data_IF_639584971161
#
_entry.id   IF_639584971161
#
_cell.length_a   1.000
_cell.length_b   1.000
_cell.length_c   1.000
_cell.angle_alpha   90.00
_cell.angle_beta   90.00
_cell.angle_gamma   90.00
#
_symmetry.space_group_name_H-M   'P 1'
#
loop_
_entity.id
_entity.type
_entity.pdbx_description
1 polymer ?
#
# COMPACT_ATOMS: atom_id res chain seq x y z
N UNK A 1 10.28 6.22 -24.08
CA UNK A 1 9.04 6.52 -24.36
C UNK A 1 8.52 7.29 -24.77
N UNK A 2 8.14 7.74 -26.08
CA UNK A 2 8.08 9.12 -26.45
C UNK A 2 6.67 8.84 -26.65
N UNK A 3 5.61 9.29 -25.86
CA UNK A 3 4.21 9.37 -25.97
C UNK A 3 4.17 10.55 -27.08
N UNK A 4 4.69 10.49 -28.11
CA UNK A 4 3.92 11.69 -29.27
C UNK A 4 1.92 10.92 -29.23
N UNK A 5 1.96 12.26 -28.61
CA UNK A 5 -0.06 12.59 -29.49
C UNK A 5 0.10 13.03 -30.52
N UNK A 6 -0.34 12.16 -31.39
CA UNK A 6 -0.48 12.37 -33.13
C UNK A 6 -1.21 14.22 -32.87
N UNK A 7 -1.12 15.41 -33.57
CA UNK A 7 -2.71 16.18 -33.66
C UNK A 7 -3.63 15.84 -33.80
N UNK A 8 -4.18 14.74 -33.47
CA UNK A 8 -5.69 13.72 -33.94
C UNK A 8 -6.18 12.98 -33.33
N UNK A 9 -5.01 12.48 -31.72
CA UNK A 9 -5.25 11.57 -31.19
C UNK A 9 -6.24 12.01 -29.94
N UNK A 10 -7.29 11.06 -29.37
CA UNK A 10 -8.23 11.73 -28.16
C UNK A 10 -6.85 11.35 -27.07
N UNK A 11 -7.22 12.77 -26.07
CA UNK A 11 -6.20 12.34 -24.95
C UNK A 11 -6.28 11.27 -24.18
N UNK A 12 -5.27 10.75 -23.89
CA UNK A 12 -5.78 9.34 -22.91
C UNK A 12 -6.22 10.15 -21.80
N UNK A 13 -7.16 9.64 -21.09
CA UNK A 13 -7.92 10.20 -19.69
C UNK A 13 -6.96 9.78 -18.57
N UNK A 14 -6.88 8.04 -18.65
CA UNK A 14 -6.76 7.88 -17.45
C UNK A 14 -5.38 6.16 -17.68
N UNK A 15 -4.77 5.53 -17.03
CA UNK A 15 -3.98 4.57 -17.12
C UNK A 15 -4.96 3.66 -16.08
N UNK A 16 -5.02 2.28 -16.52
CA UNK A 16 -5.39 1.57 -15.42
C UNK A 16 -4.07 0.52 -15.91
N UNK A 17 -3.53 -0.01 -14.12
CA UNK A 17 -2.24 -0.92 -14.62
C UNK A 17 -1.80 -1.05 -13.23
N UNK A 18 -0.55 -1.30 -13.16
CA UNK A 18 0.45 -1.96 -12.03
C UNK A 18 -0.20 -2.97 -11.21
N UNK A 19 0.60 -4.33 -11.54
CA UNK A 19 0.30 -5.62 -11.25
C UNK A 19 0.85 -5.92 -9.95
N UNK A 20 1.71 -5.13 -9.64
CA UNK A 20 1.97 -5.21 -8.16
C UNK A 20 2.32 -3.86 -7.27
N UNK A 21 2.38 -3.55 -6.29
CA UNK A 21 2.64 -2.41 -5.52
C UNK A 21 3.85 -2.02 -6.10
N UNK A 22 4.99 -2.86 -6.47
CA UNK A 22 5.88 -2.13 -6.88
C UNK A 22 5.98 -1.54 -8.22
N UNK A 23 5.29 -2.25 -9.33
CA UNK A 23 5.41 -1.71 -10.43
C UNK A 23 4.18 -0.54 -10.24
N UNK A 24 3.10 -0.21 -9.95
CA UNK A 24 2.49 0.87 -9.26
C UNK A 24 3.40 1.86 -9.20
N UNK A 25 4.22 1.75 -8.02
CA UNK A 25 4.80 2.76 -7.56
C UNK A 25 6.24 3.08 -8.87
N UNK A 26 6.84 2.87 -9.37
CA UNK A 26 7.29 2.80 -10.36
C UNK A 26 6.21 3.78 -11.78
N UNK A 27 5.55 3.01 -11.70
CA UNK A 27 4.61 3.90 -12.66
C UNK A 27 3.79 5.38 -12.42
N UNK A 28 3.63 5.41 -10.86
CA UNK A 28 3.20 6.56 -10.45
C UNK A 28 3.79 7.56 -10.46
N UNK A 29 5.23 7.03 -10.35
CA UNK A 29 6.27 8.02 -10.26
C UNK A 29 6.95 8.90 -12.04
N UNK A 30 6.58 7.90 -12.83
CA UNK A 30 7.11 8.03 -13.83
C UNK A 30 5.92 9.13 -14.41
N UNK A 31 4.63 8.92 -13.73
CA UNK A 31 3.54 9.58 -14.53
C UNK A 31 3.20 10.94 -13.86
N UNK A 32 3.99 11.04 -12.51
CA UNK A 32 3.40 11.96 -11.71
C UNK A 32 3.88 13.74 -12.57
N UNK A 33 4.60 13.58 -12.83
CA UNK A 33 5.30 15.18 -13.42
C UNK A 33 4.47 14.90 -14.83
N UNK A 34 4.13 14.19 -15.65
CA UNK A 34 3.04 14.29 -17.07
C UNK A 34 1.51 14.55 -16.49
N UNK A 35 1.05 14.78 -14.93
CA UNK A 35 -0.31 14.94 -14.53
C UNK A 35 -1.07 13.64 -15.22
N UNK A 36 -0.86 12.65 -15.63
CA UNK A 36 -1.11 11.52 -15.65
C UNK A 36 -1.87 10.92 -14.56
N UNK A 37 -3.57 10.46 -14.44
CA UNK A 37 -3.65 9.75 -13.43
C UNK A 37 -3.47 8.04 -13.42
N UNK A 38 -3.56 7.26 -12.51
CA UNK A 38 -2.76 5.72 -12.62
C UNK A 38 -3.96 5.37 -11.48
N UNK A 39 -4.69 4.39 -12.15
CA UNK A 39 -5.43 3.45 -11.46
C UNK A 39 -4.73 2.18 -11.15
N UNK A 40 -4.47 1.57 -9.91
CA UNK A 40 -4.60 0.19 -9.90
C UNK A 40 -5.33 -0.76 -9.24
N UNK A 41 -5.42 -1.80 -9.83
CA UNK A 41 -6.18 -2.82 -9.31
C UNK A 41 -6.05 -3.73 -8.21
N UNK A 42 -4.62 -3.96 -8.11
CA UNK A 42 -4.18 -4.73 -7.12
C UNK A 42 -3.30 -4.41 -6.46
N UNK A 43 -2.52 -2.79 -6.24
CA UNK A 43 -1.34 -2.53 -5.66
C UNK A 43 -2.30 -2.12 -3.76
N UNK A 44 -1.92 -2.93 -3.18
CA UNK A 44 -2.33 -2.64 -1.90
C UNK A 44 -1.32 -1.79 -1.00
N UNK A 45 -0.56 -1.74 -0.70
CA UNK A 45 0.92 -1.10 0.08
C UNK A 45 0.45 -0.16 0.49
N UNK A 46 0.47 0.67 1.78
CA UNK A 46 0.13 2.03 2.58
C UNK A 46 1.01 2.74 1.86
N UNK A 47 2.05 2.48 1.41
CA UNK A 47 3.05 3.28 0.96
C UNK A 47 2.80 4.34 -0.17
N UNK A 48 1.47 3.61 -0.67
CA UNK A 48 0.75 4.65 -2.20
C UNK A 48 0.26 5.24 -1.76
N UNK A 49 -0.55 5.41 -0.50
CA UNK A 49 -1.61 6.83 0.23
C UNK A 49 -0.83 7.89 0.52
N UNK A 50 0.53 8.08 0.53
CA UNK A 50 1.43 9.52 0.08
C UNK A 50 1.17 9.98 -0.82
N UNK A 51 0.02 11.18 -0.58
CA UNK A 51 -0.44 12.10 -1.63
C UNK A 51 0.57 13.18 -2.17
N UNK A 52 1.46 13.23 -1.42
CA UNK A 52 2.72 14.35 -1.90
C UNK A 52 3.81 13.14 -2.73
N UNK A 53 3.97 12.31 -2.14
CA UNK A 53 4.77 11.17 -3.47
C UNK A 53 3.84 11.02 -4.66
N UNK A 54 2.70 10.45 -4.36
CA UNK A 54 1.77 9.84 -5.77
C UNK A 54 0.50 10.72 -5.83
N UNK A 55 0.41 12.04 -6.38
CA UNK A 55 -0.48 12.64 -6.32
C UNK A 55 -1.72 11.86 -7.47
N UNK A 56 -1.02 11.54 -8.43
CA UNK A 56 -1.94 11.09 -9.46
C UNK A 56 -2.25 9.71 -9.19
N UNK A 57 -2.16 8.84 -7.84
CA UNK A 57 -2.62 7.82 -8.15
C UNK A 57 -3.82 7.78 -7.00
N UNK A 58 -4.47 6.55 -7.77
CA UNK A 58 -5.77 5.66 -7.41
C UNK A 58 -5.63 4.28 -7.40
N UNK A 59 -6.32 3.59 -6.40
CA UNK A 59 -6.48 2.25 -6.41
C UNK A 59 -8.21 1.67 -6.07
N UNK A 60 -8.59 0.73 -6.58
CA UNK A 60 -9.57 0.12 -5.88
C UNK A 60 -9.38 -1.13 -5.04
N UNK A 61 -8.01 -1.37 -4.85
CA UNK A 61 -7.78 -2.36 -3.82
C UNK A 61 -7.63 -1.70 -2.60
N UNK A 62 -7.88 -1.86 -1.61
CA UNK A 62 -7.71 -1.45 0.14
C UNK A 62 -6.50 -1.64 0.24
N UNK A 63 -6.24 -0.73 1.65
CA UNK A 63 -4.77 -0.51 1.73
C UNK A 63 -4.57 -2.16 2.89
N UNK A 64 -3.59 -2.42 3.30
CA UNK A 64 -3.03 -3.38 3.94
C UNK A 64 -2.91 -3.58 5.34
N UNK A 65 -3.13 -1.53 5.69
CA UNK A 65 -3.15 -0.79 7.31
C UNK A 65 -3.98 -1.58 7.54
N UNK A 66 -5.57 -1.40 6.79
CA UNK A 66 -6.76 -2.15 7.26
C UNK A 66 -6.51 -3.56 8.16
N UNK A 67 -6.09 -4.56 6.83
CA UNK A 67 -6.14 -5.57 7.66
C UNK A 67 -5.40 -5.59 9.00
N UNK A 68 -3.78 -5.13 9.06
CA UNK A 68 -3.21 -5.08 10.17
C UNK A 68 -3.71 -4.57 11.41
N UNK A 69 -4.41 -3.60 11.15
CA UNK A 69 -5.67 -2.64 12.27
C UNK A 69 -6.90 -3.86 12.63
N UNK A 70 -7.16 -4.81 11.34
CA UNK A 70 -8.05 -5.87 12.30
C UNK A 70 -7.75 -6.61 12.75
N UNK A 71 -6.39 -7.07 12.50
CA UNK A 71 -5.65 -8.30 13.34
C UNK A 71 -5.81 -7.74 14.75
N UNK A 72 -5.19 -6.16 15.25
CA UNK A 72 -5.67 -5.63 16.37
C UNK A 72 -6.67 -5.77 17.30
N UNK A 73 -7.58 -5.00 16.61
CA UNK A 73 -8.63 -5.20 16.84
C UNK A 73 -9.40 -6.67 17.54
N UNK A 74 -9.29 -7.69 16.65
CA UNK A 74 -9.76 -9.05 16.69
C UNK A 74 -8.85 -9.82 18.27
N UNK A 75 -7.11 -9.41 18.46
CA UNK A 75 -6.89 -9.32 19.68
C UNK A 75 -7.41 -8.81 20.67
N UNK A 76 -7.73 -7.64 20.60
CA UNK A 76 -8.35 -7.00 21.50
C UNK A 76 -9.64 -7.58 22.19
N UNK A 77 -10.82 -7.88 21.09
CA UNK A 77 -12.23 -7.87 21.11
C UNK A 77 -12.03 -9.31 22.04
N UNK A 78 -11.42 -10.04 21.90
CA UNK A 78 -11.05 -11.24 22.55
C UNK A 78 -10.15 -11.39 23.45
N UNK A 79 -9.75 -10.58 24.15
CA UNK A 79 -8.83 -10.11 25.72
C UNK A 79 -7.42 -10.44 25.64
N UNK A 80 -7.01 -10.66 24.07
CA UNK A 80 -5.05 -11.60 24.01
C UNK A 80 -4.77 -10.81 24.86
N UNK A 81 -3.88 -11.35 25.10
CA UNK A 81 -2.33 -10.62 26.30
C UNK A 81 -0.98 -10.85 25.79
N UNK A 82 -0.85 -11.67 24.82
CA UNK A 82 0.46 -11.89 23.88
C UNK A 82 0.05 -12.21 22.65
N UNK A 83 0.56 -11.93 21.57
CA UNK A 83 0.44 -12.18 19.82
C UNK A 83 2.12 -12.63 19.51
N UNK A 84 2.12 -13.59 19.12
CA UNK A 84 3.20 -13.74 17.99
C UNK A 84 3.28 -13.42 16.67
N UNK A 85 4.24 -12.48 15.76
CA UNK A 85 3.98 -11.58 14.54
C UNK A 85 5.09 -12.43 13.81
N UNK A 86 4.93 -13.71 12.48
CA UNK A 86 5.96 -14.02 11.72
C UNK A 86 5.74 -13.26 10.54
N UNK A 87 7.03 -12.56 10.19
CA UNK A 87 6.86 -11.53 9.11
C UNK A 87 7.80 -12.04 7.80
N UNK A 88 7.86 -12.05 6.83
CA UNK A 88 8.89 -11.74 5.86
C UNK A 88 9.68 -10.74 6.18
N UNK A 89 11.68 -10.42 5.75
CA UNK A 89 12.05 -9.69 5.52
C UNK A 89 11.90 -8.82 4.52
N UNK A 90 10.40 -7.95 3.91
CA UNK A 90 10.08 -7.65 3.02
C UNK A 90 9.20 -6.19 3.77
N UNK A 91 9.29 -5.29 2.64
CA UNK A 91 8.48 -3.84 2.79
C UNK A 91 7.30 -4.24 3.43
N UNK A 92 6.52 -5.17 3.01
CA UNK A 92 5.09 -5.68 3.14
C UNK A 92 5.37 -6.12 4.69
N UNK A 93 5.91 -7.11 5.10
CA UNK A 93 6.30 -7.52 6.35
C UNK A 93 6.30 -6.79 7.21
N UNK A 94 7.07 -5.68 6.92
CA UNK A 94 8.06 -4.64 8.00
C UNK A 94 7.11 -3.25 7.79
N UNK A 95 6.11 -3.25 6.81
CA UNK A 95 5.12 -2.39 7.19
C UNK A 95 4.00 -2.39 7.99
N UNK A 96 3.34 -3.86 7.86
CA UNK A 96 2.48 -4.55 8.63
C UNK A 96 2.52 -4.65 10.21
N UNK A 97 4.34 -4.79 10.55
CA UNK A 97 5.09 -4.86 11.52
C UNK A 97 4.75 -3.51 12.41
N UNK A 98 4.92 -2.64 12.01
CA UNK A 98 5.06 -1.19 11.86
C UNK A 98 3.77 -0.48 12.76
N UNK A 99 2.58 -0.90 11.78
CA UNK A 99 1.33 -0.69 12.09
C UNK A 99 0.72 -1.40 13.24
N UNK A 100 1.03 -2.69 13.56
CA UNK A 100 0.70 -3.76 14.47
C UNK A 100 0.95 -2.87 15.95
N UNK A 101 2.60 -2.51 15.97
CA UNK A 101 3.17 -2.14 17.02
C UNK A 101 2.65 -0.41 17.26
N UNK A 102 1.95 0.04 16.39
CA UNK A 102 1.66 0.96 17.06
C UNK A 102 0.36 0.96 17.57
N UNK A 103 -0.31 0.76 16.61
CA UNK A 103 -1.88 0.51 17.00
C UNK A 103 -2.13 -0.38 18.31
N UNK A 104 -1.51 -1.43 18.40
CA UNK A 104 -1.75 -2.31 19.86
C UNK A 104 -1.19 -1.29 21.17
N UNK A 105 -2.44 -2.02 21.87
CA UNK A 105 -2.42 -1.47 23.28
C UNK A 105 -0.96 -2.02 24.01
N UNK A 106 -0.66 -1.52 25.14
CA UNK A 106 0.41 -1.63 26.26
C UNK A 106 0.41 -2.73 26.83
N UNK A 107 -0.86 -3.22 26.59
CA UNK A 107 -1.16 -4.71 27.80
C UNK A 107 -0.55 -5.89 26.70
N UNK A 108 -1.22 -5.39 25.17
CA UNK A 108 -0.90 -6.84 24.17
C UNK A 108 0.82 -6.86 23.87
N UNK A 109 1.09 -8.21 24.93
CA UNK A 109 2.54 -8.10 24.53
C UNK A 109 2.68 -9.21 22.66
N UNK A 110 3.79 -8.47 22.14
CA UNK A 110 4.21 -9.05 20.86
C UNK A 110 5.60 -9.53 20.97
N UNK A 111 6.18 -10.74 20.59
CA UNK A 111 6.65 -11.35 20.14
C UNK A 111 7.02 -11.35 18.23
N UNK A 112 8.33 -11.05 17.98
CA UNK A 112 8.39 -11.06 16.40
C UNK A 112 9.52 -12.35 15.95
N UNK A 113 8.87 -12.83 14.99
CA UNK A 113 10.20 -13.82 14.12
C UNK A 113 10.17 -13.23 12.74
N UNK A 114 11.29 -13.08 12.15
CA UNK A 114 11.55 -12.66 10.85
C UNK A 114 11.89 -13.75 10.35
N UNK A 115 11.43 -14.11 8.94
CA UNK A 115 11.31 -15.28 8.16
C UNK A 115 11.90 -14.61 7.26
#
# INVERSE_FOLDING_TARGET
IHLAVSSGDPPVPLIIGGDSSITAQILARILAPLSFPLLSYTASCPCLSDRLQYPNFFRTMASDIYQARAMVQLAIKFNWTWVGAVITNTDYGLVALKVVFFIRPKTLKLKLLII
#
